data_IF_956395323179
#
_entry.id   IF_956395323179
#
_cell.length_a   1.000
_cell.length_b   1.000
_cell.length_c   1.000
_cell.angle_alpha   90.00
_cell.angle_beta   90.00
_cell.angle_gamma   90.00
#
_symmetry.space_group_name_H-M   'P 1'
#
loop_
_entity.id
_entity.type
_entity.pdbx_description
1 polymer ?
#
# COMPACT_ATOMS: atom_id res chain seq x y z
N UNK A 1 -28.28 86.27 -7.53
CA UNK A 1 -28.88 84.90 -6.47
C UNK A 1 -28.44 83.48 -7.06
N UNK A 2 -27.42 82.97 -6.33
CA UNK A 2 -27.32 81.41 -7.46
C UNK A 2 -28.29 80.62 -7.16
N UNK A 3 -28.72 80.10 -8.40
CA UNK A 3 -29.78 79.11 -9.15
C UNK A 3 -28.85 77.85 -8.72
N UNK A 4 -29.32 77.35 -7.81
CA UNK A 4 -28.80 75.51 -7.86
C UNK A 4 -29.28 74.31 -8.49
N UNK A 5 -28.76 74.43 -9.54
CA UNK A 5 -28.73 73.71 -10.56
C UNK A 5 -28.48 71.97 -9.85
N UNK A 6 -29.65 71.32 -9.73
CA UNK A 6 -29.81 69.73 -9.25
C UNK A 6 -29.45 69.04 -10.58
N UNK A 7 -28.64 68.76 -10.03
CA UNK A 7 -28.42 67.33 -11.59
C UNK A 7 -28.65 65.69 -10.31
N UNK A 8 -29.58 65.33 -11.10
CA UNK A 8 -30.32 64.32 -10.75
C UNK A 8 -29.30 62.97 -11.74
N UNK A 9 -28.84 62.30 -11.08
CA UNK A 9 -27.51 61.85 -12.20
C UNK A 9 -28.76 60.38 -11.81
N UNK A 10 -29.08 59.90 -13.18
CA UNK A 10 -30.15 58.58 -13.00
C UNK A 10 -29.02 57.64 -13.02
N UNK A 11 -28.85 57.06 -12.43
CA UNK A 11 -28.02 55.71 -12.27
C UNK A 11 -28.71 54.91 -12.54
N UNK A 12 -28.45 54.40 -13.91
CA UNK A 12 -28.86 53.04 -14.53
C UNK A 12 -28.54 52.03 -13.91
N UNK A 13 -28.50 51.07 -13.19
CA UNK A 13 -28.06 50.27 -12.10
C UNK A 13 -28.17 49.06 -13.43
N UNK A 14 -27.24 48.71 -14.36
CA UNK A 14 -27.05 47.58 -15.62
C UNK A 14 -27.11 46.35 -14.12
N UNK A 15 -28.15 45.78 -13.25
CA UNK A 15 -27.67 44.36 -13.12
C UNK A 15 -26.91 43.84 -14.38
N UNK A 16 -25.63 43.65 -13.83
CA UNK A 16 -24.99 42.51 -14.83
C UNK A 16 -25.36 41.05 -13.85
N UNK A 17 -26.33 40.30 -14.20
CA UNK A 17 -26.62 39.03 -13.94
C UNK A 17 -25.14 38.42 -14.30
N UNK A 18 -23.99 38.00 -13.83
CA UNK A 18 -23.49 37.55 -13.54
C UNK A 18 -23.76 36.25 -13.21
N UNK A 19 -24.23 35.65 -14.16
CA UNK A 19 -24.47 33.66 -14.78
C UNK A 19 -23.10 33.35 -14.54
N UNK A 20 -22.71 33.06 -12.96
CA UNK A 20 -21.38 31.96 -12.82
C UNK A 20 -22.27 30.89 -13.09
N UNK A 21 -22.08 30.47 -14.41
CA UNK A 21 -21.61 29.20 -14.84
C UNK A 21 -20.52 28.48 -13.91
N UNK A 22 -20.93 27.76 -12.54
CA UNK A 22 -20.47 26.88 -11.84
C UNK A 22 -19.77 26.34 -13.00
N UNK A 23 -18.65 26.48 -14.07
CA UNK A 23 -17.62 25.50 -15.20
C UNK A 23 -17.62 24.45 -13.71
N UNK A 24 -18.44 23.48 -13.75
CA UNK A 24 -17.84 22.52 -13.36
C UNK A 24 -16.31 22.11 -13.32
N UNK A 25 -15.44 22.87 -12.64
CA UNK A 25 -13.72 22.26 -12.69
C UNK A 25 -13.64 20.78 -13.08
N UNK A 26 -13.75 20.46 -13.90
CA UNK A 26 -13.13 18.88 -14.70
C UNK A 26 -12.23 18.87 -13.51
N UNK A 27 -11.88 17.60 -13.09
CA UNK A 27 -10.85 17.09 -12.34
C UNK A 27 -9.47 17.72 -13.12
N UNK A 28 -8.48 18.35 -12.55
CA UNK A 28 -7.56 18.11 -13.36
C UNK A 28 -6.51 17.51 -13.19
N UNK A 29 -7.03 16.28 -12.10
CA UNK A 29 -5.76 15.24 -12.16
C UNK A 29 -6.70 14.00 -11.82
N UNK A 30 -6.21 12.82 -11.91
CA UNK A 30 -6.55 12.02 -11.31
C UNK A 30 -6.32 11.37 -9.69
N UNK A 31 -6.81 10.55 -8.96
CA UNK A 31 -6.30 10.15 -7.99
C UNK A 31 -5.75 8.43 -8.11
N UNK A 32 -4.95 8.31 -7.39
CA UNK A 32 -4.28 6.90 -7.31
C UNK A 32 -3.96 6.52 -5.75
N UNK A 33 -4.99 5.64 -5.60
CA UNK A 33 -4.39 5.14 -4.19
C UNK A 33 -3.65 4.03 -3.84
N UNK A 34 -2.75 4.18 -3.23
CA UNK A 34 -1.81 3.58 -2.97
C UNK A 34 -1.99 1.94 -1.38
N UNK A 35 -2.44 0.81 -1.97
CA UNK A 35 -2.86 0.56 -0.75
C UNK A 35 -1.53 -0.98 -0.67
N UNK A 36 -1.76 -1.71 0.71
CA UNK A 36 -0.99 -2.48 0.87
C UNK A 36 -2.02 -3.56 1.75
N UNK A 37 -2.06 -5.23 1.23
CA UNK A 37 -3.11 -5.87 2.12
C UNK A 37 -2.17 -6.99 2.07
N UNK A 38 -2.78 -7.78 3.60
CA UNK A 38 -2.40 -9.58 3.68
C UNK A 38 -3.34 -10.43 3.14
N UNK A 39 -3.01 -11.50 2.50
CA UNK A 39 -3.97 -12.43 1.87
C UNK A 39 -3.65 -13.70 2.48
N UNK A 40 -4.10 -14.54 2.52
CA UNK A 40 -4.50 -15.46 3.29
C UNK A 40 -4.22 -15.95 4.65
N UNK A 41 -4.88 -15.01 5.00
CA UNK A 41 -5.42 -14.84 6.85
C UNK A 41 -4.80 -16.38 7.68
N UNK A 42 -5.80 -17.63 6.57
CA UNK A 42 -5.40 -18.46 7.63
C UNK A 42 -5.45 -19.75 5.84
N UNK A 43 -4.35 -20.78 6.42
CA UNK A 43 -4.21 -21.55 5.47
C UNK A 43 -3.03 -22.89 6.10
N UNK A 44 -3.14 -24.03 5.70
CA UNK A 44 -2.46 -25.15 5.61
C UNK A 44 -1.27 -25.35 5.39
N UNK A 45 -0.40 -26.21 6.04
CA UNK A 45 1.00 -26.18 5.03
C UNK A 45 1.00 -27.22 4.51
N UNK A 46 0.51 -27.87 3.30
CA UNK A 46 -0.37 -29.39 2.67
C UNK A 46 1.14 -29.89 2.05
N UNK A 47 1.51 -30.87 2.53
CA UNK A 47 1.43 -32.30 1.22
C UNK A 47 0.41 -33.08 1.66
N UNK A 48 0.10 -33.26 0.23
CA UNK A 48 -1.28 -34.28 0.68
C UNK A 48 -1.28 -35.76 1.06
N UNK A 49 -2.52 -35.78 2.01
CA UNK A 49 -2.34 -37.23 2.96
C UNK A 49 -2.18 -36.92 4.35
N UNK A 50 -1.73 -35.66 4.66
CA UNK A 50 -1.52 -35.71 6.23
C UNK A 50 -2.44 -34.78 6.62
N UNK A 51 -3.12 -35.23 8.63
CA UNK A 51 -3.60 -34.02 8.91
C UNK A 51 -2.45 -32.34 9.13
N UNK A 52 -3.09 -31.39 8.36
CA UNK A 52 -2.37 -30.22 8.16
C UNK A 52 -2.33 -29.64 9.29
N UNK A 53 -0.93 -29.25 9.58
CA UNK A 53 -0.84 -28.25 10.78
C UNK A 53 -0.99 -27.11 9.73
N UNK A 54 -1.37 -25.86 10.55
CA UNK A 54 -2.60 -24.34 9.57
C UNK A 54 -2.08 -23.14 10.51
N UNK A 55 -1.54 -22.21 10.02
CA UNK A 55 -1.76 -20.89 10.61
C UNK A 55 -2.70 -20.48 10.43
N UNK A 56 -3.32 -19.55 11.78
CA UNK A 56 -4.21 -18.87 11.69
C UNK A 56 -3.73 -17.67 12.43
N UNK A 57 -3.83 -16.22 11.37
CA UNK A 57 -3.28 -14.81 11.89
C UNK A 57 -4.49 -14.27 12.09
N UNK A 58 -3.94 -13.21 13.10
CA UNK A 58 -5.15 -12.42 14.16
C UNK A 58 -4.49 -11.02 13.73
N UNK A 59 -3.30 -10.53 13.12
CA UNK A 59 -2.56 -8.81 13.77
C UNK A 59 -1.29 -8.90 12.17
N UNK A 60 -1.41 -8.27 11.89
CA UNK A 60 -0.34 -7.95 10.70
C UNK A 60 -0.45 -6.28 10.54
N UNK A 61 0.75 -6.12 10.71
CA UNK A 61 0.72 -4.96 10.13
C UNK A 61 2.45 -4.26 9.80
N UNK A 62 2.46 -3.48 8.74
CA UNK A 62 3.85 -2.72 8.64
C UNK A 62 3.94 -1.46 8.40
N UNK A 63 5.26 -1.19 9.23
CA UNK A 63 5.66 0.62 8.89
C UNK A 63 6.27 1.34 8.11
N UNK A 64 5.32 1.92 7.88
CA UNK A 64 5.56 2.02 6.08
C UNK A 64 6.71 3.47 6.69
N UNK A 65 7.75 3.82 5.76
CA UNK A 65 8.87 4.84 6.13
C UNK A 65 8.63 6.04 4.94
N UNK A 66 8.25 5.53 3.83
CA UNK A 66 9.00 5.74 2.28
C UNK A 66 7.71 5.42 1.55
N UNK A 67 7.32 6.16 0.22
CA UNK A 67 6.84 5.85 -0.96
C UNK A 67 6.95 6.68 -1.62
N UNK A 68 7.41 6.13 -2.97
CA UNK A 68 8.04 6.66 -4.11
C UNK A 68 6.91 6.47 -5.32
N UNK A 69 7.03 7.08 -6.65
CA UNK A 69 6.47 7.09 -7.16
C UNK A 69 7.21 7.71 -8.33
N UNK A 70 7.57 6.77 -9.28
CA UNK A 70 8.24 7.29 -10.80
C UNK A 70 6.75 6.73 -12.26
N UNK A 71 6.83 7.69 -12.86
CA UNK A 71 5.67 7.66 -14.02
C UNK A 71 6.65 8.55 -15.07
N UNK A 72 6.73 7.99 -16.53
CA UNK A 72 6.72 8.17 -17.96
C UNK A 72 5.54 8.77 -18.41
N UNK A 73 5.02 9.88 -18.26
CA UNK A 73 3.82 10.33 -19.27
C UNK A 73 4.19 10.95 -20.41
N UNK A 74 3.82 10.05 -21.30
CA UNK A 74 3.30 10.36 -22.77
C UNK A 74 3.03 11.61 -23.28
N UNK A 75 3.87 12.59 -24.11
CA UNK A 75 2.91 14.25 -24.80
C UNK A 75 1.98 14.09 -25.07
N UNK A 76 1.59 12.90 -26.07
CA UNK A 76 0.57 13.10 -26.71
C UNK A 76 0.31 10.96 -26.96
N UNK A 77 -0.38 10.42 -26.90
CA UNK A 77 -0.60 8.99 -27.45
C UNK A 77 0.11 8.56 -28.67
N UNK A 78 0.84 8.76 -29.76
CA UNK A 78 1.24 8.94 -31.09
C UNK A 78 2.96 9.23 -30.84
N UNK A 79 3.13 9.99 -29.33
CA UNK A 79 4.65 10.42 -29.06
C UNK A 79 5.95 9.77 -28.76
N UNK A 80 6.61 9.40 -29.31
CA UNK A 80 8.20 8.93 -28.53
C UNK A 80 8.43 9.59 -27.49
N UNK A 81 8.25 10.89 -27.39
CA UNK A 81 8.72 11.91 -26.21
C UNK A 81 7.61 11.50 -24.70
N UNK A 82 8.33 11.34 -23.61
CA UNK A 82 7.41 11.65 -22.33
C UNK A 82 7.86 12.64 -21.40
N UNK A 83 7.43 12.79 -20.54
CA UNK A 83 7.80 13.52 -19.17
C UNK A 83 7.55 12.54 -18.22
N UNK A 84 8.81 13.03 -17.63
CA UNK A 84 9.25 12.34 -15.99
C UNK A 84 8.79 13.08 -14.90
N UNK A 85 7.49 12.02 -14.61
CA UNK A 85 7.02 12.40 -13.33
C UNK A 85 7.76 11.80 -11.74
N UNK A 86 7.85 12.31 -10.82
CA UNK A 86 8.32 12.20 -9.67
C UNK A 86 7.29 12.36 -8.16
N UNK A 87 7.34 11.78 -7.45
CA UNK A 87 6.54 12.18 -6.25
C UNK A 87 7.04 10.92 -5.05
N UNK A 88 7.59 11.78 -3.74
CA UNK A 88 8.35 11.01 -2.86
C UNK A 88 7.46 11.69 -1.33
N UNK A 89 7.21 10.50 -1.14
CA UNK A 89 6.64 10.47 0.49
C UNK A 89 7.29 10.05 1.59
N UNK A 90 7.77 10.56 2.52
CA UNK A 90 8.66 10.01 3.81
C UNK A 90 7.74 10.49 5.06
N UNK A 91 7.65 9.44 5.88
CA UNK A 91 7.00 9.66 6.91
C UNK A 91 6.73 8.26 8.28
N UNK A 92 6.15 8.33 9.08
CA UNK A 92 6.49 6.94 9.57
C UNK A 92 4.50 6.89 9.34
N UNK A 93 3.74 5.56 8.86
CA UNK A 93 2.40 5.18 8.90
C UNK A 93 2.65 3.60 9.25
N UNK A 94 1.70 3.40 10.48
CA UNK A 94 1.38 1.99 10.72
C UNK A 94 0.51 1.84 10.08
N UNK A 95 0.60 0.91 8.87
CA UNK A 95 -0.54 0.40 7.52
C UNK A 95 -1.14 -1.47 8.78
N UNK A 96 -2.08 -1.47 9.08
CA UNK A 96 -2.86 -2.82 9.53
C UNK A 96 -3.04 -3.53 8.17
N UNK A 97 -2.52 -4.30 7.73
CA UNK A 97 -2.39 -5.68 6.52
C UNK A 97 -3.83 -6.39 6.16
N UNK A 98 -4.76 -6.34 7.39
CA UNK A 98 -5.69 -7.39 7.65
C UNK A 98 -6.92 -6.20 7.42
N UNK A 99 -6.70 -4.77 7.86
CA UNK A 99 -7.79 -3.64 7.51
C UNK A 99 -8.53 -3.61 6.43
N UNK A 100 -9.48 -2.82 6.55
CA UNK A 100 -10.62 -2.79 4.93
C UNK A 100 -9.38 -1.53 5.05
N UNK A 101 -9.11 -0.10 5.56
CA UNK A 101 -8.43 0.42 5.12
C UNK A 101 -6.84 0.26 5.41
N UNK A 102 -6.31 -0.47 4.15
CA UNK A 102 -4.53 -0.74 4.58
C UNK A 102 -4.08 0.54 3.08
N UNK A 103 -4.85 1.44 3.00
CA UNK A 103 -4.22 2.94 2.54
C UNK A 103 -3.24 3.45 2.91
N UNK A 104 -2.41 3.62 2.11
CA UNK A 104 -1.15 4.09 2.43
C UNK A 104 -1.23 5.96 2.02
N UNK A 105 -1.88 6.12 1.22
CA UNK A 105 -1.82 7.65 0.48
C UNK A 105 -2.68 7.87 -0.44
N UNK A 106 -2.68 8.78 -0.96
CA UNK A 106 -3.26 9.32 -2.39
C UNK A 106 -2.28 9.82 -3.07
N UNK A 107 -2.45 9.92 -4.43
CA UNK A 107 -1.31 10.72 -5.31
C UNK A 107 -1.89 11.17 -6.67
N UNK A 108 -1.79 12.44 -6.50
CA UNK A 108 -2.48 12.95 -7.43
C UNK A 108 -1.69 12.84 -8.65
N UNK A 109 -2.30 12.27 -9.70
CA UNK A 109 -1.48 12.40 -11.55
C UNK A 109 -2.40 12.98 -12.33
N UNK A 110 -1.84 13.33 -13.69
CA UNK A 110 -2.37 14.11 -14.48
C UNK A 110 -3.25 13.28 -15.36
N UNK A 111 -4.21 13.90 -15.98
CA UNK A 111 -4.84 12.45 -17.14
C UNK A 111 -3.97 12.64 -18.26
N UNK A 112 -3.38 11.26 -18.80
CA UNK A 112 -2.75 10.51 -20.00
C UNK A 112 -2.58 9.13 -20.21
N UNK A 113 -1.97 8.87 -21.27
CA UNK A 113 -1.12 7.85 -21.10
C UNK A 113 -0.03 7.73 -20.68
N UNK A 114 0.58 6.93 -19.80
CA UNK A 114 1.75 6.32 -19.52
C UNK A 114 2.50 5.25 -20.00
N UNK A 115 3.51 5.09 -19.79
CA UNK A 115 4.45 3.84 -20.42
C UNK A 115 5.12 3.60 -19.54
N UNK A 116 5.01 3.90 -17.93
CA UNK A 116 5.48 3.24 -17.13
C UNK A 116 4.92 4.23 -15.90
N UNK A 117 4.01 3.44 -14.56
CA UNK A 117 4.23 4.30 -13.66
C UNK A 117 4.82 2.71 -12.65
N UNK A 118 5.30 3.61 -12.12
CA UNK A 118 6.50 2.53 -10.85
C UNK A 118 5.65 3.22 -9.51
N UNK A 119 5.34 2.27 -8.58
CA UNK A 119 5.35 2.50 -6.96
C UNK A 119 6.33 1.75 -6.08
N UNK A 120 6.81 2.32 -5.17
CA UNK A 120 8.09 1.76 -4.69
C UNK A 120 7.48 2.07 -2.86
N UNK A 121 7.23 1.33 -1.95
CA UNK A 121 6.88 1.13 -0.89
C UNK A 121 8.24 0.53 0.24
N UNK A 122 8.46 1.21 0.86
CA UNK A 122 9.83 1.15 1.75
C UNK A 122 9.45 1.05 2.75
N UNK A 123 9.79 0.24 3.80
CA UNK A 123 9.58 0.37 5.41
C UNK A 123 11.10 0.24 6.02
N UNK A 124 11.03 1.14 6.75
CA UNK A 124 12.67 1.00 7.22
C UNK A 124 12.85 0.78 8.68
N UNK A 125 13.61 0.41 9.43
CA UNK A 125 14.22 0.32 10.67
C UNK A 125 14.14 2.02 11.54
N UNK A 126 12.93 2.36 12.40
CA UNK A 126 13.07 3.48 12.69
C UNK A 126 14.07 3.60 13.90
N UNK A 127 15.19 4.57 14.04
CA UNK A 127 16.27 4.45 15.17
C UNK A 127 15.60 5.40 16.48
N UNK A 128 14.27 5.68 16.18
CA UNK A 128 14.15 5.99 17.82
C UNK A 128 12.66 5.03 17.91
N UNK A 129 12.90 3.92 17.79
CA UNK A 129 11.32 3.01 17.78
C UNK A 129 11.53 1.68 18.11
N UNK A 130 11.14 1.37 18.91
CA UNK A 130 10.42 0.01 19.42
C UNK A 130 9.55 -0.84 18.07
N UNK A 131 9.27 -0.51 17.64
CA UNK A 131 8.37 -0.68 16.84
C UNK A 131 8.28 -1.66 15.72
N UNK A 132 8.61 -2.34 15.89
CA UNK A 132 9.33 -3.41 14.55
C UNK A 132 8.43 -2.79 12.58
N UNK A 133 9.48 -3.12 11.84
CA UNK A 133 9.29 -2.79 10.39
C UNK A 133 7.90 -3.34 10.14
N UNK A 134 8.03 -5.02 10.39
CA UNK A 134 6.61 -5.68 9.99
C UNK A 134 6.54 -6.82 10.80
N UNK A 135 5.20 -6.77 11.25
CA UNK A 135 4.74 -7.81 12.44
C UNK A 135 3.91 -8.41 11.95
N UNK A 136 3.50 -10.14 12.75
CA UNK A 136 2.75 -10.91 12.18
C UNK A 136 2.32 -11.87 13.41
N UNK A 137 1.39 -11.95 14.43
CA UNK A 137 0.99 -12.88 15.00
C UNK A 137 0.00 -13.81 14.60
N UNK A 138 -0.09 -15.18 15.49
CA UNK A 138 -1.59 -15.54 15.41
C UNK A 138 -1.10 -17.02 15.99
N UNK A 139 -1.68 -18.15 15.55
CA UNK A 139 -1.26 -19.41 15.84
C UNK A 139 -0.57 -20.23 14.94
N UNK A 140 -0.32 -21.68 15.33
CA UNK A 140 0.11 -22.67 14.65
C UNK A 140 -0.53 -23.54 15.27
N UNK A 141 -1.34 -24.71 14.67
CA UNK A 141 -2.12 -25.72 15.31
C UNK A 141 -1.37 -26.72 14.67
N UNK A 142 -0.68 -27.65 15.52
CA UNK A 142 0.60 -29.02 15.79
C UNK A 142 -0.48 -29.83 14.23
N UNK A 143 0.12 -31.05 14.70
CA UNK A 143 -0.43 -32.41 14.12
C UNK A 143 -1.57 -33.03 15.43
N UNK A 144 -1.22 -32.47 16.41
CA UNK A 144 -2.10 -33.29 17.93
C UNK A 144 -2.96 -32.09 17.79
N UNK A 145 -3.15 -31.07 16.81
CA UNK A 145 -4.51 -30.25 17.24
C UNK A 145 -3.86 -28.94 18.39
N UNK A 146 -3.00 -29.28 18.63
CA UNK A 146 -2.54 -27.74 20.04
C UNK A 146 -2.19 -26.94 19.25
N UNK A 147 -2.90 -25.64 19.68
CA UNK A 147 -2.41 -23.99 19.16
C UNK A 147 -1.31 -23.85 19.77
N UNK A 148 -0.67 -23.38 19.17
CA UNK A 148 0.79 -22.47 19.69
C UNK A 148 0.80 -21.12 18.76
N UNK A 149 0.78 -20.22 20.06
CA UNK A 149 0.87 -18.32 19.39
C UNK A 149 2.38 -18.86 18.70
N UNK A 150 1.91 -17.71 17.77
CA UNK A 150 3.07 -17.88 17.20
C UNK A 150 3.55 -16.19 16.90
N UNK A 151 4.75 -15.45 16.54
CA UNK A 151 4.63 -13.86 16.35
C UNK A 151 5.98 -14.11 15.35
N UNK A 152 5.88 -13.27 14.14
CA UNK A 152 6.67 -12.97 13.44
C UNK A 152 7.43 -11.26 13.69
N UNK A 153 8.53 -11.46 13.79
CA UNK A 153 9.18 -9.87 14.13
C UNK A 153 10.17 -9.33 12.69
N UNK A 154 10.04 -8.75 12.05
CA UNK A 154 11.13 -8.03 11.36
C UNK A 154 11.58 -6.73 11.45
N UNK A 155 12.88 -6.64 11.92
CA UNK A 155 12.93 -5.08 11.93
C UNK A 155 14.32 -4.99 10.86
N UNK A 156 14.18 -5.60 9.84
CA UNK A 156 15.37 -5.06 8.85
C UNK A 156 14.33 -4.46 7.87
N UNK A 157 15.32 -3.82 6.50
CA UNK A 157 14.33 -2.86 6.03
C UNK A 157 13.68 -3.51 4.88
N UNK A 158 12.37 -3.63 4.59
CA UNK A 158 11.72 -3.91 3.35
C UNK A 158 11.23 -3.01 2.49
N UNK A 159 11.59 -3.21 1.24
CA UNK A 159 11.15 -2.95 -0.09
C UNK A 159 10.02 -3.60 -0.83
N UNK A 160 8.89 -3.36 -1.13
CA UNK A 160 7.81 -3.08 -2.26
C UNK A 160 8.34 -2.60 -3.39
N UNK A 161 7.61 -3.66 -4.52
CA UNK A 161 7.72 -2.94 -5.67
C UNK A 161 6.37 -2.96 -7.01
N UNK A 162 5.41 -1.88 -7.15
CA UNK A 162 4.38 -2.19 -7.82
C UNK A 162 4.75 -1.57 -9.34
N UNK A 163 5.04 -2.20 -10.64
CA UNK A 163 4.58 -1.54 -11.75
C UNK A 163 3.41 -1.26 -12.71
N UNK A 164 3.01 -0.68 -13.24
CA UNK A 164 1.94 -0.45 -13.93
C UNK A 164 2.33 -1.35 -15.70
N UNK A 165 1.45 -1.71 -16.38
CA UNK A 165 0.95 -2.24 -17.78
C UNK A 165 1.93 -1.10 -18.51
N UNK A 166 2.63 -1.21 -19.66
CA UNK A 166 3.12 -0.57 -20.78
C UNK A 166 1.16 0.13 -21.30
N UNK A 167 1.51 1.43 -21.30
CA UNK A 167 0.26 2.09 -22.25
C UNK A 167 -0.90 2.19 -21.16
N UNK A 168 -0.45 2.76 -19.98
CA UNK A 168 -2.05 2.84 -18.89
C UNK A 168 -2.41 4.02 -19.16
N UNK A 169 -3.78 4.25 -19.19
CA UNK A 169 -4.30 5.43 -19.48
C UNK A 169 -5.12 5.73 -18.07
N UNK A 170 -4.99 7.04 -17.66
CA UNK A 170 -5.39 8.09 -16.39
C UNK A 170 -6.61 9.05 -16.99
N UNK A 171 -7.90 8.49 -16.59
CA UNK A 171 -8.52 9.63 -16.98
C UNK A 171 -8.96 10.30 -16.06
N UNK A 172 -9.16 11.37 -15.94
CA UNK A 172 -9.67 12.97 -15.02
C UNK A 172 -11.21 12.54 -14.60
N UNK A 173 -11.96 11.54 -14.76
CA UNK A 173 -13.16 11.60 -14.34
C UNK A 173 -12.89 10.11 -13.27
N UNK A 174 -12.04 9.49 -13.04
CA UNK A 174 -11.63 7.88 -12.26
C UNK A 174 -10.64 7.99 -11.34
N UNK A 175 -11.06 6.92 -10.39
CA UNK A 175 -10.00 7.15 -9.27
C UNK A 175 -9.29 5.87 -9.45
N UNK A 176 -8.16 5.53 -9.51
CA UNK A 176 -7.61 4.60 -9.33
C UNK A 176 -6.97 3.81 -7.94
N UNK A 177 -6.10 2.83 -8.34
CA UNK A 177 -5.73 1.91 -7.28
C UNK A 177 -4.67 1.09 -7.65
N UNK A 178 -4.15 1.22 -6.44
CA UNK A 178 -2.78 0.19 -7.00
C UNK A 178 -2.64 -0.61 -5.34
N UNK A 179 -2.65 -2.03 -5.64
CA UNK A 179 -2.91 -2.70 -4.17
C UNK A 179 -1.74 -3.80 -4.48
N UNK A 180 -0.59 -3.96 -3.43
CA UNK A 180 0.41 -5.32 -3.22
C UNK A 180 -0.07 -5.86 -2.24
N UNK A 181 -0.40 -7.02 -2.70
CA UNK A 181 -0.90 -8.04 -1.36
C UNK A 181 0.26 -8.83 -1.51
N UNK A 182 0.14 -9.45 0.27
CA UNK A 182 1.17 -9.94 0.77
C UNK A 182 0.75 -11.01 0.72
N UNK A 183 1.15 -12.35 0.41
CA UNK A 183 0.15 -13.29 -0.12
C UNK A 183 1.41 -14.29 1.22
N UNK A 184 0.52 -14.31 2.49
CA UNK A 184 1.45 -15.46 3.68
C UNK A 184 1.30 -16.86 3.43
N UNK A 185 1.09 -17.53 2.19
CA UNK A 185 1.16 -19.01 2.02
C UNK A 185 2.83 -18.96 1.37
N UNK A 186 3.50 -17.70 0.80
CA UNK A 186 4.31 -17.48 -0.11
C UNK A 186 5.31 -16.68 0.69
N UNK A 187 5.12 -16.10 1.87
CA UNK A 187 5.59 -15.90 2.79
C UNK A 187 6.10 -16.62 3.95
N UNK A 188 5.95 -17.53 4.18
CA UNK A 188 5.93 -18.63 4.83
C UNK A 188 6.41 -19.89 4.19
N UNK A 189 6.68 -19.81 3.27
CA UNK A 189 7.17 -20.96 1.82
C UNK A 189 8.44 -21.80 2.23
N UNK A 190 8.65 -22.85 2.48
CA UNK A 190 9.72 -23.57 2.99
C UNK A 190 10.07 -23.39 4.74
N UNK A 191 8.60 -22.88 5.56
CA UNK A 191 8.73 -23.48 6.70
C UNK A 191 8.21 -24.86 6.92
N UNK A 192 9.16 -25.77 7.49
CA UNK A 192 8.66 -27.00 7.53
C UNK A 192 7.87 -27.01 9.11
N UNK A 193 6.48 -28.13 8.85
CA UNK A 193 6.19 -28.94 10.34
C UNK A 193 7.03 -28.98 11.29
N UNK A 194 8.83 -30.03 11.32
CA UNK A 194 9.30 -30.23 11.55
C UNK A 194 10.00 -28.91 12.19
N UNK A 195 9.87 -28.20 11.85
CA UNK A 195 10.93 -26.96 11.79
C UNK A 195 10.06 -25.86 13.15
N UNK A 196 8.83 -25.98 13.10
CA UNK A 196 7.94 -25.19 13.57
C UNK A 196 7.89 -26.37 15.31
N UNK A 197 7.64 -27.64 15.23
CA UNK A 197 7.78 -28.39 16.58
C UNK A 197 8.56 -28.31 17.16
N UNK A 198 10.09 -28.32 16.65
CA UNK A 198 11.15 -28.43 17.28
C UNK A 198 11.42 -26.53 17.90
N UNK A 199 10.69 -25.68 17.51
CA UNK A 199 11.26 -24.51 17.59
C UNK A 199 11.27 -23.69 18.75
N UNK A 200 12.15 -22.96 19.28
CA UNK A 200 12.70 -22.28 20.99
C UNK A 200 11.19 -21.60 21.09
N UNK A 201 10.74 -21.77 22.11
CA UNK A 201 9.45 -21.02 22.97
C UNK A 201 9.93 -20.14 23.35
N UNK A 202 9.82 -18.89 23.17
CA UNK A 202 9.60 -17.77 24.73
C UNK A 202 8.62 -17.49 25.06
N UNK A 203 7.77 -17.88 27.02
CA UNK A 203 7.13 -17.88 27.16
C UNK A 203 5.49 -18.54 26.46
N UNK A 204 5.90 -20.05 25.78
CA UNK A 204 4.95 -21.28 25.62
C UNK A 204 4.43 -20.46 23.96
N UNK A 205 5.17 -19.33 23.26
CA UNK A 205 5.06 -18.72 22.20
C UNK A 205 6.06 -19.17 21.54
N UNK A 206 5.86 -19.43 19.78
CA UNK A 206 7.30 -19.47 19.16
C UNK A 206 7.52 -18.14 18.55
N UNK A 207 8.39 -17.44 19.13
CA UNK A 207 8.71 -16.18 18.81
C UNK A 207 10.06 -15.96 16.99
N UNK A 208 9.97 -15.76 16.11
CA UNK A 208 10.67 -15.34 14.85
C UNK A 208 11.40 -13.87 14.63
N UNK A 209 12.36 -14.41 14.63
CA UNK A 209 13.13 -12.56 14.58
C UNK A 209 14.33 -13.37 14.43
N UNK A 210 15.50 -12.12 14.52
CA UNK A 210 17.02 -11.91 13.72
C UNK A 210 17.35 -12.43 15.52
N UNK A 211 16.69 -12.22 16.34
CA UNK A 211 17.63 -13.13 17.88
C UNK A 211 16.88 -14.19 18.37
N UNK A 212 15.56 -14.69 17.78
CA UNK A 212 14.47 -16.01 17.83
C UNK A 212 14.64 -16.52 17.11
N UNK A 213 14.65 -18.00 17.31
CA UNK A 213 14.50 -18.84 15.52
C UNK A 213 15.00 -18.25 14.15
N UNK A 214 16.21 -17.53 14.41
CA UNK A 214 17.04 -16.92 13.09
C UNK A 214 17.34 -18.06 12.10
N UNK A 215 16.87 -19.40 11.52
CA UNK A 215 16.60 -20.04 10.48
C UNK A 215 15.47 -19.84 10.17
N UNK A 216 14.21 -19.77 11.03
CA UNK A 216 12.86 -19.67 10.82
C UNK A 216 13.03 -17.77 9.91
N UNK A 217 13.55 -17.24 10.57
CA UNK A 217 13.62 -15.47 10.24
C UNK A 217 14.41 -15.38 8.85
N UNK A 218 15.67 -16.01 8.65
CA UNK A 218 16.31 -15.73 7.65
C UNK A 218 15.37 -16.57 6.25
N UNK A 219 14.87 -17.28 6.57
CA UNK A 219 13.51 -17.84 5.51
C UNK A 219 12.38 -16.74 5.30
N UNK A 220 11.68 -16.41 6.14
CA UNK A 220 10.57 -15.37 6.17
C UNK A 220 11.39 -14.42 5.15
N UNK A 221 11.98 -13.69 5.87
CA UNK A 221 12.51 -12.84 5.09
C UNK A 221 13.40 -12.95 4.07
N UNK A 222 13.56 -13.91 3.75
CA UNK A 222 14.15 -13.70 1.94
C UNK A 222 12.85 -14.23 1.28
N UNK A 223 11.59 -14.60 1.89
CA UNK A 223 10.37 -14.78 0.65
C UNK A 223 9.23 -13.61 0.63
N UNK A 224 10.28 -12.67 1.14
CA UNK A 224 9.29 -10.89 0.88
C UNK A 224 8.80 -10.61 -0.89
N UNK A 225 10.04 -10.62 -1.40
CA UNK A 225 10.45 -10.40 -2.71
C UNK A 225 9.21 -11.48 -3.36
N UNK A 226 9.40 -12.55 -3.37
CA UNK A 226 8.64 -13.39 -3.68
C UNK A 226 7.23 -13.87 -3.25
N UNK A 227 6.42 -12.86 -2.10
CA UNK A 227 5.12 -12.71 -1.53
C UNK A 227 4.43 -12.12 -1.89
N UNK A 228 4.95 -11.01 -2.90
CA UNK A 228 3.90 -9.54 -3.41
C UNK A 228 3.54 -9.94 -4.43
N UNK A 229 1.94 -9.42 -4.73
CA UNK A 229 1.49 -9.95 -5.97
C UNK A 229 1.00 -8.36 -6.06
N UNK A 230 0.95 -8.09 -7.41
CA UNK A 230 0.64 -6.37 -7.55
C UNK A 230 -0.44 -6.32 -8.53
N UNK A 231 -1.70 -5.62 -7.96
CA UNK A 231 -2.57 -5.39 -9.34
C UNK A 231 -2.65 -3.53 -9.11
N UNK A 232 -2.66 -2.98 -10.50
CA UNK A 232 -2.82 -1.76 -10.90
C UNK A 232 -4.43 -1.73 -11.28
N UNK A 233 -5.34 -1.09 -11.12
CA UNK A 233 -6.95 -1.44 -11.43
C UNK A 233 -7.27 0.35 -11.35
N UNK A 234 -8.67 0.08 -12.48
CA UNK A 234 -9.37 0.78 -11.99
C UNK A 234 -10.43 0.90 -11.23
N UNK A 235 -11.04 2.32 -10.13
CA UNK A 235 -11.63 2.11 -9.08
C UNK A 235 -12.97 2.01 -9.62
#
# INVERSE_FOLDING_TARGET
MKTLKKIIVLAVLVGMIFTSCKKDSAKSSSSLRVKIHASNKTFSLLKAGSLTPGFAWDTCYMNVSKVELEAEKKENESSQDSTNIEFEWKGSKKVDLFGINSLIGDISLQPGVYDEISIEIEAFKSDAGSSPVFYLSGSYTNATEIKIPVVVIVNDDIQLKVESKEGTKLNAVNDYMTMINLNLILLMNGILKSDLDSATRTNGKIVISSTSNNSLYTKIKGNFDSCEDSEFDQD
#
